data_IF_002410694589
#
_entry.id   IF_002410694589
#
_cell.length_a   1.000
_cell.length_b   1.000
_cell.length_c   1.000
_cell.angle_alpha   90.00
_cell.angle_beta   90.00
_cell.angle_gamma   90.00
#
_symmetry.space_group_name_H-M   'P 1'
#
loop_
_entity.id
_entity.type
_entity.pdbx_description
1 polymer ?
#
# COMPACT_ATOMS: atom_id res chain seq x y z
N UNK A 1 29.40 68.09 5.35
CA UNK A 1 28.26 68.56 5.39
C UNK A 1 28.16 69.82 4.20
N UNK A 2 27.50 70.17 3.68
CA UNK A 2 25.84 70.41 4.42
C UNK A 2 24.78 69.90 2.68
N UNK A 3 23.90 69.51 2.72
CA UNK A 3 22.87 68.82 3.64
C UNK A 3 21.42 68.27 3.03
N UNK A 4 21.15 67.78 3.62
CA UNK A 4 19.53 67.10 3.53
C UNK A 4 18.64 68.39 4.01
N UNK A 5 17.71 69.01 3.45
CA UNK A 5 16.25 67.78 4.22
C UNK A 5 15.54 67.75 3.09
N UNK A 6 14.45 66.73 3.31
CA UNK A 6 12.70 67.01 2.71
C UNK A 6 12.28 66.64 1.33
N UNK A 7 12.27 65.57 0.43
CA UNK A 7 11.21 65.54 0.06
C UNK A 7 10.50 64.09 -0.11
N UNK A 8 10.00 63.39 1.26
CA UNK A 8 9.61 62.05 1.56
C UNK A 8 8.70 62.28 2.14
N UNK A 9 7.19 62.39 1.39
CA UNK A 9 6.10 62.91 1.71
C UNK A 9 4.95 62.66 0.37
N UNK A 10 5.19 62.50 -0.67
CA UNK A 10 4.00 63.02 -1.55
C UNK A 10 3.55 62.08 -2.97
N UNK A 11 4.27 60.91 -2.80
CA UNK A 11 4.03 59.74 -3.50
C UNK A 11 4.13 58.33 -2.85
N UNK A 12 3.90 58.08 -2.28
CA UNK A 12 3.07 56.61 -1.37
C UNK A 12 1.82 56.58 -0.47
N UNK A 13 0.88 57.26 -0.61
CA UNK A 13 -0.36 57.40 -0.54
C UNK A 13 -1.16 56.92 -1.12
N UNK A 14 -0.56 56.24 -2.60
CA UNK A 14 -1.89 56.08 -3.66
C UNK A 14 -1.93 54.35 -3.84
N UNK A 15 -1.65 53.36 -2.62
CA UNK A 15 -1.14 51.46 -2.78
C UNK A 15 -2.03 50.93 -1.52
N UNK A 16 -2.16 51.59 -0.51
CA UNK A 16 -3.04 51.29 0.39
C UNK A 16 -4.65 51.77 0.62
N UNK A 17 -5.51 51.00 -0.35
CA UNK A 17 -6.68 51.09 0.30
C UNK A 17 -7.03 50.33 1.39
N UNK A 18 -7.54 50.27 2.60
CA UNK A 18 -7.86 49.95 3.70
C UNK A 18 -9.75 49.57 3.13
N UNK A 19 -9.68 47.93 3.17
CA UNK A 19 -10.91 47.94 3.06
C UNK A 19 -11.54 48.11 4.50
N UNK A 20 -12.58 49.17 4.56
CA UNK A 20 -13.24 49.69 5.63
C UNK A 20 -14.25 48.09 5.91
N UNK A 21 -13.95 47.83 7.10
CA UNK A 21 -14.93 47.09 7.90
C UNK A 21 -15.52 48.20 8.12
N UNK A 22 -16.34 47.93 8.27
CA UNK A 22 -17.70 49.02 8.57
C UNK A 22 -17.64 48.57 10.58
N UNK A 23 -18.04 49.75 11.22
CA UNK A 23 -18.00 49.74 12.73
C UNK A 23 -19.45 50.06 12.84
N UNK A 24 -20.40 48.68 12.62
CA UNK A 24 -21.24 48.91 13.24
C UNK A 24 -21.00 48.55 14.62
N UNK A 25 -21.13 49.84 15.20
CA UNK A 25 -21.34 49.50 16.78
C UNK A 25 -23.25 49.58 17.21
N UNK A 26 -23.40 47.89 17.81
CA UNK A 26 -24.18 48.14 18.57
C UNK A 26 -23.49 47.51 19.97
N UNK A 27 -23.81 48.81 20.55
CA UNK A 27 -23.92 49.05 22.24
C UNK A 27 -24.57 47.77 22.78
N UNK A 28 -23.91 46.85 23.62
CA UNK A 28 -24.41 46.52 25.37
C UNK A 28 -25.20 45.41 25.00
N UNK A 29 -25.16 44.08 24.55
CA UNK A 29 -25.22 42.97 25.37
C UNK A 29 -23.70 42.57 25.40
N UNK A 30 -23.32 42.32 27.07
CA UNK A 30 -22.89 41.16 27.42
C UNK A 30 -23.56 39.98 27.00
N UNK A 31 -22.93 39.06 26.26
CA UNK A 31 -23.38 38.23 25.77
C UNK A 31 -23.07 37.30 27.20
N UNK A 32 -23.99 36.95 27.72
CA UNK A 32 -23.66 36.42 29.60
C UNK A 32 -23.77 34.83 28.75
N UNK A 33 -22.36 34.12 28.64
CA UNK A 33 -21.67 32.71 28.57
C UNK A 33 -23.15 32.44 28.81
N UNK A 34 -23.69 31.77 28.07
CA UNK A 34 -24.87 30.46 27.76
C UNK A 34 -25.23 30.12 29.20
N UNK A 35 -25.87 30.00 30.06
CA UNK A 35 -26.09 29.30 30.94
C UNK A 35 -25.73 27.88 31.39
N UNK A 36 -24.91 26.82 31.86
CA UNK A 36 -25.07 25.98 31.63
C UNK A 36 -25.97 25.16 31.30
N UNK A 37 -26.33 24.07 30.46
CA UNK A 37 -27.29 23.40 30.14
C UNK A 37 -27.54 22.11 31.29
N UNK A 38 -28.67 21.97 31.78
CA UNK A 38 -28.94 20.92 32.51
C UNK A 38 -28.21 19.45 32.07
N UNK A 39 -27.76 19.12 32.90
CA UNK A 39 -26.59 17.40 32.71
C UNK A 39 -27.20 16.84 31.85
N UNK A 40 -28.72 16.54 31.84
CA UNK A 40 -29.19 15.29 31.07
C UNK A 40 -30.04 15.73 29.38
N UNK A 41 -29.45 17.43 29.10
CA UNK A 41 -30.07 17.87 28.20
C UNK A 41 -28.56 17.75 27.00
N UNK A 42 -28.72 16.86 26.64
CA UNK A 42 -27.84 16.69 25.20
C UNK A 42 -27.78 17.14 24.15
N UNK A 43 -28.77 17.38 23.81
CA UNK A 43 -29.11 18.58 22.80
C UNK A 43 -28.92 19.99 22.70
N UNK A 44 -29.41 20.27 24.29
CA UNK A 44 -28.70 22.07 24.38
C UNK A 44 -27.43 22.12 25.06
N UNK A 45 -26.64 20.91 25.17
CA UNK A 45 -25.09 20.94 25.54
C UNK A 45 -24.09 21.02 24.38
N UNK A 46 -25.08 20.40 23.28
CA UNK A 46 -24.16 20.32 21.55
C UNK A 46 -24.58 21.79 21.35
N UNK A 47 -25.68 22.13 21.32
CA UNK A 47 -26.04 24.26 20.86
C UNK A 47 -25.10 24.69 21.84
N UNK A 48 -24.93 24.66 23.23
CA UNK A 48 -23.90 25.35 23.75
C UNK A 48 -22.11 25.31 23.35
N UNK A 49 -22.01 24.39 23.13
CA UNK A 49 -20.15 24.36 22.84
C UNK A 49 -20.65 24.67 20.87
N UNK A 50 -21.33 24.83 20.58
CA UNK A 50 -21.46 24.80 19.11
C UNK A 50 -21.17 26.60 19.13
N UNK A 51 -22.16 26.99 19.98
CA UNK A 51 -21.79 28.30 20.23
C UNK A 51 -20.18 28.95 21.00
N UNK A 52 -19.91 27.96 21.21
CA UNK A 52 -18.17 28.51 21.39
C UNK A 52 -17.18 28.06 20.82
N UNK A 53 -17.52 27.60 19.22
CA UNK A 53 -16.71 27.03 18.33
C UNK A 53 -16.27 25.64 18.85
N UNK A 54 -16.92 25.11 19.50
CA UNK A 54 -16.31 23.47 19.87
C UNK A 54 -17.55 22.41 19.48
N UNK A 55 -17.94 22.36 18.23
CA UNK A 55 -18.88 21.58 17.72
C UNK A 55 -18.78 20.08 17.87
N UNK A 56 -17.53 19.81 18.12
CA UNK A 56 -17.39 18.08 18.27
C UNK A 56 -17.66 17.72 19.78
N UNK A 57 -18.12 18.80 20.42
CA UNK A 57 -18.31 18.30 22.17
C UNK A 57 -19.76 18.29 22.55
N UNK A 58 -20.36 17.12 23.23
CA UNK A 58 -21.93 16.82 23.19
C UNK A 58 -22.13 16.33 24.84
N UNK A 59 -21.02 16.17 25.42
CA UNK A 59 -21.59 15.84 26.97
C UNK A 59 -21.58 17.10 28.01
N UNK A 60 -21.54 17.29 28.75
CA UNK A 60 -21.61 17.86 29.80
C UNK A 60 -20.23 18.35 30.42
N UNK A 61 -19.99 19.61 30.31
CA UNK A 61 -18.34 19.93 31.05
C UNK A 61 -18.61 19.05 32.61
N UNK A 62 -17.20 18.43 32.27
CA UNK A 62 -16.47 17.46 33.77
C UNK A 62 -16.32 18.54 34.51
N UNK A 63 -16.68 17.90 36.27
CA UNK A 63 -16.56 18.91 37.32
C UNK A 63 -15.18 19.20 37.48
N UNK A 64 -14.78 20.25 38.70
CA UNK A 64 -13.76 20.53 38.62
C UNK A 64 -12.50 19.90 39.14
N UNK A 65 -12.82 18.80 40.26
CA UNK A 65 -12.54 17.69 40.42
C UNK A 65 -11.64 17.03 39.54
N UNK A 66 -12.54 16.48 38.23
CA UNK A 66 -12.00 15.66 37.61
C UNK A 66 -11.24 16.23 36.22
N UNK A 67 -11.10 17.82 36.05
CA UNK A 67 -10.38 18.53 35.42
C UNK A 67 -9.00 18.61 36.31
N UNK A 68 -9.11 18.83 37.28
CA UNK A 68 -7.82 18.68 38.20
C UNK A 68 -7.25 17.47 38.22
N UNK A 69 -7.81 16.22 38.47
CA UNK A 69 -6.95 15.10 38.01
C UNK A 69 -6.40 14.75 37.04
N UNK A 70 -7.24 15.04 35.60
CA UNK A 70 -7.07 14.64 34.32
C UNK A 70 -5.67 15.46 34.27
N UNK A 71 -5.68 16.87 34.51
CA UNK A 71 -5.03 17.77 34.27
C UNK A 71 -3.72 17.60 34.81
N UNK A 72 -3.19 16.77 36.02
CA UNK A 72 -2.17 16.46 36.99
C UNK A 72 -1.64 15.31 36.15
N UNK A 73 -2.47 14.40 35.66
CA UNK A 73 -2.12 13.07 34.83
C UNK A 73 -1.79 13.10 33.48
N UNK A 74 -2.43 14.50 32.50
CA UNK A 74 -1.83 15.01 31.21
C UNK A 74 -0.13 15.36 31.80
N UNK A 75 -0.08 16.10 32.26
CA UNK A 75 1.16 17.01 33.46
C UNK A 75 2.58 15.55 33.21
N UNK A 76 2.12 14.11 33.29
CA UNK A 76 3.18 13.69 33.73
C UNK A 76 3.68 13.09 32.10
N UNK A 77 5.45 13.27 32.40
CA UNK A 77 6.25 13.00 31.19
C UNK A 77 6.55 11.30 31.20
N UNK A 78 6.09 10.70 29.96
CA UNK A 78 6.33 9.67 29.67
C UNK A 78 7.55 9.44 30.01
N UNK A 79 7.49 8.28 30.60
CA UNK A 79 9.28 7.53 30.84
C UNK A 79 8.68 5.68 30.43
N UNK A 80 9.61 5.53 29.13
CA UNK A 80 9.58 4.13 28.41
C UNK A 80 9.92 3.03 28.95
N UNK A 81 10.91 3.30 30.06
CA UNK A 81 12.01 2.10 30.46
C UNK A 81 11.21 1.82 31.78
N UNK A 82 10.69 2.82 32.21
CA UNK A 82 9.79 2.64 33.88
C UNK A 82 8.34 1.88 33.42
N UNK A 83 8.12 2.42 31.92
CA UNK A 83 6.83 1.92 31.82
C UNK A 83 5.37 3.13 32.27
N UNK A 84 5.84 4.22 32.49
CA UNK A 84 4.78 5.09 32.99
C UNK A 84 4.54 5.86 31.77
N UNK A 85 3.41 6.12 32.18
CA UNK A 85 2.13 6.63 30.89
C UNK A 85 1.01 7.59 31.10
N UNK A 86 0.98 8.63 30.48
CA UNK A 86 0.09 9.58 31.61
C UNK A 86 -1.16 9.16 31.59
N UNK A 87 -2.01 7.96 30.89
CA UNK A 87 -3.23 8.09 31.01
C UNK A 87 -3.67 6.11 31.40
N UNK A 88 -2.38 5.48 32.10
CA UNK A 88 -1.90 4.28 32.21
C UNK A 88 -3.08 3.75 33.15
N UNK A 89 -4.01 2.66 32.82
CA UNK A 89 -5.23 2.57 33.55
C UNK A 89 -6.07 3.37 34.18
N UNK A 90 -6.26 4.28 33.56
CA UNK A 90 -6.92 5.64 33.59
C UNK A 90 -8.67 5.11 32.31
N UNK A 91 -9.96 4.88 33.03
CA UNK A 91 -10.84 4.79 32.42
C UNK A 91 -11.61 6.00 32.27
N UNK A 92 -11.48 6.14 30.97
CA UNK A 92 -12.08 7.92 30.14
C UNK A 92 -13.37 7.21 29.77
N UNK A 93 -14.10 8.58 30.37
CA UNK A 93 -15.96 8.99 29.24
C UNK A 93 -15.28 9.57 27.96
N UNK A 94 -16.48 9.72 27.69
CA UNK A 94 -16.56 10.96 25.91
C UNK A 94 -16.39 11.97 27.51
N UNK A 95 -16.58 12.85 27.85
CA UNK A 95 -16.94 13.75 28.29
C UNK A 95 -14.94 14.57 28.69
N UNK A 96 -14.34 13.46 29.66
CA UNK A 96 -13.01 13.86 29.67
C UNK A 96 -12.57 13.72 28.61
N UNK A 97 -12.48 12.99 27.33
CA UNK A 97 -11.84 13.01 25.95
C UNK A 97 -11.76 14.65 25.55
N UNK A 98 -13.50 15.24 25.55
CA UNK A 98 -13.95 16.33 25.00
C UNK A 98 -13.03 17.44 25.94
N UNK A 99 -12.56 17.40 27.25
CA UNK A 99 -12.57 17.82 27.87
C UNK A 99 -10.96 18.27 27.79
N UNK A 100 -10.27 17.17 27.41
CA UNK A 100 -8.47 17.17 26.80
C UNK A 100 -8.34 17.66 25.53
N UNK A 101 -8.95 17.10 24.84
CA UNK A 101 -8.89 17.72 23.49
C UNK A 101 -9.29 19.68 23.31
N UNK A 102 -10.05 20.10 23.98
CA UNK A 102 -10.63 21.43 24.20
C UNK A 102 -9.04 22.46 25.05
N UNK A 103 -8.56 21.81 25.90
CA UNK A 103 -7.44 22.23 26.89
C UNK A 103 -5.99 21.84 26.01
N UNK A 104 -5.98 20.85 24.91
CA UNK A 104 -4.88 20.52 24.29
C UNK A 104 -3.95 21.57 24.28
N UNK A 105 -2.76 21.69 23.98
CA UNK A 105 -1.58 22.56 23.91
C UNK A 105 -2.30 24.30 23.92
N UNK A 106 -2.69 24.09 25.70
CA UNK A 106 -2.73 25.82 26.12
C UNK A 106 -4.37 25.84 25.74
N UNK A 107 -5.15 25.29 25.19
CA UNK A 107 -6.18 25.55 24.61
C UNK A 107 -6.37 25.62 23.23
N UNK A 108 -4.92 25.37 22.29
CA UNK A 108 -5.42 25.39 20.88
C UNK A 108 -6.12 24.59 19.99
N UNK A 109 -6.57 23.62 21.16
CA UNK A 109 -7.42 22.50 20.58
C UNK A 109 -7.00 21.33 20.14
N UNK A 110 -7.52 20.56 19.05
CA UNK A 110 -7.49 19.19 18.79
C UNK A 110 -7.11 19.69 17.21
N UNK A 111 -6.15 19.09 16.87
CA UNK A 111 -5.41 19.49 15.26
C UNK A 111 -6.34 19.06 13.94
N UNK A 112 -6.12 20.31 13.28
CA UNK A 112 -7.00 20.23 11.94
C UNK A 112 -6.18 19.88 10.86
N UNK A 113 -6.42 18.33 10.78
CA UNK A 113 -5.73 17.56 9.57
C UNK A 113 -5.27 18.69 8.14
N UNK A 114 -6.72 18.98 8.46
CA UNK A 114 -7.11 20.11 6.44
C UNK A 114 -6.12 20.88 6.50
N UNK A 115 -5.37 21.25 7.57
CA UNK A 115 -4.48 22.34 7.54
C UNK A 115 -3.19 21.94 7.65
N UNK A 116 -2.40 22.12 6.35
CA UNK A 116 -0.77 21.32 6.40
C UNK A 116 -0.28 21.91 7.37
N UNK A 117 -0.08 23.02 8.16
CA UNK A 117 1.16 23.54 8.98
C UNK A 117 0.28 22.57 9.97
N UNK A 118 -0.80 21.99 10.38
CA UNK A 118 -0.92 21.80 12.11
C UNK A 118 -0.45 19.93 11.82
N UNK A 119 -0.33 19.61 10.79
CA UNK A 119 0.09 18.28 10.97
C UNK A 119 1.44 17.75 11.09
N UNK A 120 2.23 18.99 11.93
CA UNK A 120 3.51 18.56 12.64
C UNK A 120 2.88 18.50 13.72
N UNK A 121 1.94 18.86 14.38
CA UNK A 121 1.31 19.10 15.64
C UNK A 121 1.29 17.53 16.32
N UNK A 122 1.51 17.41 17.68
CA UNK A 122 1.39 16.18 18.07
C UNK A 122 -0.58 16.23 18.69
N UNK A 123 -1.43 14.96 18.24
CA UNK A 123 -2.24 15.18 18.69
C UNK A 123 -2.33 14.62 20.70
N UNK A 124 -3.57 14.72 21.25
CA UNK A 124 -3.49 14.27 22.41
C UNK A 124 -2.72 12.68 23.02
N UNK A 125 -2.37 12.78 24.00
CA UNK A 125 -1.73 11.05 24.22
C UNK A 125 -2.74 10.55 24.98
N UNK A 126 -3.06 9.30 24.95
CA UNK A 126 -3.92 8.32 25.56
C UNK A 126 -3.04 7.74 25.56
N UNK A 127 -1.91 7.14 25.60
CA UNK A 127 -1.73 6.19 25.54
C UNK A 127 -1.67 4.95 27.29
N UNK A 128 -1.99 3.86 27.37
CA UNK A 128 -2.50 3.10 28.23
C UNK A 128 -3.69 3.25 28.84
N UNK A 129 -4.81 4.84 28.38
CA UNK A 129 -5.82 4.87 28.63
C UNK A 129 -7.06 3.59 28.73
N UNK A 130 -7.84 3.77 29.03
CA UNK A 130 -8.86 2.37 28.99
C UNK A 130 -10.44 3.18 28.72
N UNK A 131 -10.44 3.02 27.43
CA UNK A 131 -11.78 3.79 26.77
C UNK A 131 -12.87 2.60 26.06
N UNK A 132 -12.85 1.66 26.66
CA UNK A 132 -13.57 0.37 26.42
C UNK A 132 -15.17 0.95 25.98
N UNK A 133 -15.86 0.63 25.13
CA UNK A 133 -17.54 0.75 24.97
C UNK A 133 -17.63 1.91 25.53
N UNK A 134 -17.04 3.10 25.12
CA UNK A 134 -17.11 4.45 25.08
C UNK A 134 -17.19 5.13 23.73
N UNK A 135 -18.20 6.21 23.56
CA UNK A 135 -18.94 6.79 22.26
C UNK A 135 -17.71 8.21 22.24
N UNK A 136 -16.95 7.74 21.09
CA UNK A 136 -15.96 8.56 19.91
C UNK A 136 -16.36 9.11 19.08
N UNK A 137 -17.55 8.96 18.69
CA UNK A 137 -17.94 9.17 16.95
C UNK A 137 -17.80 10.92 16.71
N UNK A 138 -17.17 11.03 15.92
CA UNK A 138 -17.20 12.12 14.91
C UNK A 138 -15.90 13.10 16.03
N UNK A 139 -15.32 12.49 16.75
CA UNK A 139 -14.30 13.35 17.43
C UNK A 139 -13.09 13.66 16.61
N UNK A 140 -12.97 14.55 16.63
CA UNK A 140 -11.42 15.45 16.12
C UNK A 140 -9.61 14.83 16.80
N UNK A 141 -9.59 13.34 16.83
CA UNK A 141 -9.11 12.52 17.19
C UNK A 141 -7.36 12.76 16.37
N UNK A 142 -7.24 13.06 15.57
CA UNK A 142 -5.65 13.97 14.52
C UNK A 142 -4.57 13.67 14.98
N UNK A 143 -3.88 12.81 14.86
CA UNK A 143 -2.28 12.77 15.40
C UNK A 143 -2.67 12.23 17.02
N UNK A 144 -3.70 11.61 17.43
CA UNK A 144 -4.28 10.91 18.56
C UNK A 144 -2.43 9.71 18.87
N UNK A 145 -1.83 10.02 20.23
CA UNK A 145 -1.43 8.94 20.56
C UNK A 145 -1.92 7.99 21.70
N UNK A 146 -2.12 6.69 20.73
CA UNK A 146 -2.21 5.59 21.51
C UNK A 146 -1.26 4.19 21.76
N UNK A 147 -0.20 4.74 21.20
CA UNK A 147 0.77 3.09 20.81
C UNK A 147 2.15 4.07 20.85
N UNK A 148 3.40 2.99 20.81
CA UNK A 148 4.57 3.62 20.94
C UNK A 148 4.65 3.79 19.62
N UNK A 149 5.99 5.13 19.55
CA UNK A 149 6.65 5.16 18.26
C UNK A 149 7.26 3.88 17.96
N UNK A 150 8.08 3.46 16.72
CA UNK A 150 9.25 2.69 16.20
C UNK A 150 9.85 2.85 17.58
N UNK A 151 10.85 3.60 17.88
CA UNK A 151 11.85 3.89 18.67
C UNK A 151 12.15 3.17 19.65
N UNK A 152 10.53 4.33 20.61
CA UNK A 152 10.34 4.19 22.01
C UNK A 152 9.94 2.60 22.05
N UNK A 153 9.55 1.84 20.98
CA UNK A 153 9.16 0.39 21.01
C UNK A 153 10.37 -0.43 21.20
N UNK A 154 11.93 -0.26 20.42
CA UNK A 154 12.77 -0.93 20.57
C UNK A 154 13.53 -0.99 21.94
N UNK A 155 13.29 0.56 22.68
CA UNK A 155 13.72 0.65 24.10
C UNK A 155 12.82 0.07 24.98
N UNK A 156 11.92 -0.40 24.63
CA UNK A 156 10.89 -0.82 25.85
C UNK A 156 10.57 -2.77 25.62
N UNK A 157 10.47 -3.14 26.73
CA UNK A 157 10.12 -4.65 26.98
C UNK A 157 8.76 -4.90 27.41
N UNK A 158 8.37 -6.54 26.37
CA UNK A 158 7.14 -6.55 26.46
C UNK A 158 6.18 -6.16 27.33
N UNK A 159 6.48 -6.06 28.72
CA UNK A 159 5.66 -5.28 29.87
C UNK A 159 5.46 -3.96 29.54
N UNK A 160 6.26 -3.21 29.44
CA UNK A 160 6.37 -2.26 28.71
C UNK A 160 5.27 -1.08 28.14
N UNK A 161 5.57 -2.10 26.69
CA UNK A 161 4.82 -2.14 25.44
C UNK A 161 3.31 -2.26 25.67
N UNK A 162 2.94 -3.67 26.45
CA UNK A 162 1.82 -3.74 27.29
C UNK A 162 0.71 -2.67 28.21
N UNK A 163 2.14 -2.09 29.00
CA UNK A 163 1.27 -0.63 29.68
C UNK A 163 1.01 0.26 29.04
N UNK A 164 1.45 0.28 27.91
CA UNK A 164 1.03 1.45 27.08
C UNK A 164 -0.09 1.52 25.86
N UNK A 165 -0.78 0.07 25.60
CA UNK A 165 -1.41 -0.22 24.94
C UNK A 165 -2.49 0.56 25.00
N UNK A 166 -3.75 1.23 24.16
CA UNK A 166 -4.87 1.99 24.52
C UNK A 166 -5.65 0.52 23.90
N UNK A 167 -7.03 0.83 25.20
CA UNK A 167 -7.94 -0.26 24.93
C UNK A 167 -8.94 0.57 24.77
N UNK A 168 -9.26 -0.17 23.60
CA UNK A 168 -10.52 0.34 22.70
C UNK A 168 -11.85 -0.65 22.54
N UNK A 169 -11.44 -1.65 23.33
CA UNK A 169 -12.58 -2.97 23.13
C UNK A 169 -13.83 -2.46 22.47
N UNK A 170 -14.86 -2.68 21.48
CA UNK A 170 -15.97 -2.13 21.47
C UNK A 170 -16.00 -1.12 21.78
N UNK A 171 -15.14 -0.23 21.60
CA UNK A 171 -15.60 1.86 21.41
C UNK A 171 -16.44 2.43 19.83
N UNK A 172 -17.29 2.89 20.33
CA UNK A 172 -17.68 3.61 18.89
C UNK A 172 -17.34 4.78 18.19
N UNK A 173 -16.04 4.38 17.14
CA UNK A 173 -15.52 5.42 16.52
C UNK A 173 -16.05 5.95 15.62
N UNK A 174 -17.38 5.90 15.18
CA UNK A 174 -18.02 5.97 14.25
C UNK A 174 -17.95 7.48 13.48
N UNK A 175 -17.01 7.89 12.40
CA UNK A 175 -16.46 8.94 11.60
C UNK A 175 -15.87 9.93 12.23
N UNK A 176 -15.16 8.88 13.36
CA UNK A 176 -13.89 9.64 13.71
C UNK A 176 -12.97 9.71 13.28
N UNK A 177 -12.07 11.34 13.24
CA UNK A 177 -11.34 11.73 12.87
C UNK A 177 -10.07 11.08 13.20
N UNK A 178 -9.26 10.42 12.66
CA UNK A 178 -8.04 9.59 13.40
C UNK A 178 -6.94 9.78 12.56
N UNK A 179 -6.72 11.10 11.41
CA UNK A 179 -5.63 10.82 10.57
C UNK A 179 -4.22 10.96 10.93
N UNK A 180 -3.01 10.50 10.22
CA UNK A 180 -1.73 10.28 11.57
C UNK A 180 -2.10 9.59 12.98
N UNK A 181 -2.80 9.48 13.40
CA UNK A 181 -2.84 8.61 14.70
C UNK A 181 -2.10 7.53 14.67
N UNK A 182 -1.10 7.30 15.97
CA UNK A 182 -0.75 6.22 16.31
C UNK A 182 -1.35 5.30 17.36
N UNK A 183 -1.76 4.57 16.48
CA UNK A 183 -2.84 3.15 17.23
C UNK A 183 -2.00 1.82 17.20
N UNK A 184 -0.67 2.19 16.80
CA UNK A 184 0.42 0.61 17.27
C UNK A 184 -0.03 0.09 18.20
N UNK A 185 -0.54 -1.51 18.23
CA UNK A 185 -0.40 -2.11 19.08
C UNK A 185 -1.99 -2.26 19.94
N UNK A 186 -2.79 -1.30 19.73
CA UNK A 186 -3.75 -0.63 20.29
C UNK A 186 -4.84 -2.28 20.55
N UNK A 187 -5.69 -2.27 21.00
CA UNK A 187 -6.84 -3.23 21.35
C UNK A 187 -8.38 -2.40 20.53
N UNK A 188 -8.48 -3.05 19.55
CA UNK A 188 -9.88 -2.12 18.93
C UNK A 188 -10.76 -3.41 18.65
N UNK A 189 -10.54 -4.32 19.12
CA UNK A 189 -11.30 -5.82 18.84
C UNK A 189 -13.00 -5.37 19.35
N UNK A 190 -13.79 -5.71 18.06
CA UNK A 190 -15.67 -5.62 18.03
C UNK A 190 -16.12 -3.94 18.52
N UNK A 191 -14.26 -3.02 17.58
CA UNK A 191 -14.46 -1.65 17.89
C UNK A 191 -15.84 -1.29 16.50
N UNK A 192 -16.59 0.01 16.43
CA UNK A 192 -17.06 0.49 15.40
C UNK A 192 -16.20 1.72 15.30
N UNK A 193 -15.35 1.76 13.41
CA UNK A 193 -14.72 2.07 12.62
C UNK A 193 -15.76 2.54 11.74
N UNK A 194 -16.49 2.20 11.18
CA UNK A 194 -17.39 3.01 10.64
C UNK A 194 -17.26 4.08 10.36
N UNK A 195 -17.26 4.55 8.61
CA UNK A 195 -16.58 5.74 8.44
C UNK A 195 -15.38 6.38 8.48
N UNK A 196 -14.33 5.72 9.76
CA UNK A 196 -13.46 6.61 10.28
C UNK A 196 -12.75 7.24 9.66
N UNK A 197 -12.01 8.33 9.80
CA UNK A 197 -10.91 8.44 8.76
C UNK A 197 -9.79 8.55 9.30
N UNK A 198 -8.99 7.59 8.66
CA UNK A 198 -7.59 6.70 9.61
C UNK A 198 -6.56 7.02 8.54
N UNK A 199 -6.39 8.22 7.33
CA UNK A 199 -5.55 8.18 6.48
C UNK A 199 -4.15 8.67 7.25
N UNK A 200 -3.28 7.77 6.72
CA UNK A 200 -2.13 7.96 7.35
C UNK A 200 -1.76 7.32 8.81
N UNK A 201 -2.36 6.63 9.09
CA UNK A 201 -2.66 5.96 10.55
C UNK A 201 -1.81 4.81 10.69
N UNK A 202 -0.97 5.22 11.73
CA UNK A 202 -0.36 3.88 12.58
C UNK A 202 -1.06 2.85 13.06
N UNK A 203 -1.19 1.38 12.45
CA UNK A 203 -2.09 0.51 12.99
C UNK A 203 -1.14 -0.80 13.09
N UNK A 204 0.00 -0.79 12.92
CA UNK A 204 1.19 -1.88 12.95
C UNK A 204 0.58 -2.61 14.17
N UNK A 205 0.25 -3.99 13.72
CA UNK A 205 0.02 -5.06 15.18
C UNK A 205 -1.38 -4.46 15.98
N UNK A 206 -2.13 -3.69 15.54
CA UNK A 206 -3.43 -3.07 16.31
C UNK A 206 -3.88 -4.77 16.48
N UNK A 207 -5.23 -4.65 17.09
CA UNK A 207 -6.03 -6.01 17.58
C UNK A 207 -7.31 -5.57 16.59
N UNK A 208 -7.56 -5.89 15.55
CA UNK A 208 -8.96 -4.87 15.16
C UNK A 208 -9.65 -6.12 14.63
N UNK A 209 -10.14 -7.61 15.73
CA UNK A 209 -11.05 -8.64 15.07
C UNK A 209 -12.21 -8.16 15.52
N UNK A 210 -12.91 -8.84 14.93
CA UNK A 210 -15.08 -8.02 15.04
C UNK A 210 -14.51 -7.19 14.51
N UNK A 211 -13.94 -5.92 14.08
CA UNK A 211 -13.85 -4.49 14.43
C UNK A 211 -15.32 -4.51 12.87
N UNK A 212 -15.78 -3.36 12.81
CA UNK A 212 -16.65 -2.54 12.15
C UNK A 212 -15.98 -1.46 11.25
N UNK A 213 -15.30 -2.01 10.10
CA UNK A 213 -14.72 -0.56 9.32
C UNK A 213 -15.15 -0.34 8.29
N UNK A 214 -16.31 -0.41 8.17
CA UNK A 214 -17.40 -0.14 6.42
C UNK A 214 -17.20 0.95 6.05
N UNK A 215 -16.81 1.57 5.38
CA UNK A 215 -16.49 2.75 4.53
C UNK A 215 -15.30 3.66 5.01
N UNK A 216 -14.45 2.89 6.02
CA UNK A 216 -13.36 3.76 6.45
C UNK A 216 -12.06 3.96 5.33
N UNK A 217 -11.83 5.09 6.00
CA UNK A 217 -10.75 5.99 4.93
C UNK A 217 -9.12 5.15 5.39
N UNK A 218 -8.89 4.23 5.06
CA UNK A 218 -6.95 3.66 5.13
C UNK A 218 -6.10 3.99 4.28
N UNK A 219 -6.59 4.93 3.22
CA UNK A 219 -5.34 5.80 2.45
C UNK A 219 -3.72 6.14 2.75
N UNK A 220 -2.91 5.62 2.53
CA UNK A 220 -1.97 5.21 3.30
C UNK A 220 -1.72 4.95 4.54
N UNK A 221 -2.46 4.48 5.42
CA UNK A 221 -2.78 3.98 6.76
C UNK A 221 -1.28 2.72 6.56
N UNK A 222 -0.83 2.49 7.58
CA UNK A 222 -0.07 1.25 8.03
C UNK A 222 -0.18 0.01 8.69
N UNK A 223 -1.14 -0.96 7.78
CA UNK A 223 -1.34 -1.91 9.31
C UNK A 223 -0.31 -2.84 9.39
N UNK A 224 0.50 -2.98 8.65
CA UNK A 224 1.85 -4.64 8.79
C UNK A 224 1.37 -5.11 10.48
N UNK A 225 0.84 -5.86 9.81
CA UNK A 225 0.95 -7.59 11.00
C UNK A 225 -0.35 -7.45 11.78
N UNK A 226 -0.96 -5.88 11.57
CA UNK A 226 -2.58 -6.01 12.10
C UNK A 226 -3.89 -7.29 12.01
N UNK A 227 -4.01 -7.36 13.10
CA UNK A 227 -5.02 -8.46 13.05
C UNK A 227 -6.38 -8.35 12.69
N UNK A 228 -7.09 -9.18 11.79
CA UNK A 228 -8.55 -7.94 10.99
C UNK A 228 -9.05 -9.62 11.01
N UNK A 229 -9.33 -10.66 11.99
CA UNK A 229 -9.54 -11.54 11.43
C UNK A 229 -11.11 -11.44 11.79
N UNK A 230 -12.15 -11.87 11.48
CA UNK A 230 -13.81 -11.57 11.33
C UNK A 230 -14.05 -10.03 11.04
N UNK A 231 -13.03 -8.98 10.71
CA UNK A 231 -13.67 -7.80 10.72
C UNK A 231 -14.37 -7.45 9.52
N UNK A 232 -14.99 -6.11 9.10
CA UNK A 232 -15.91 -5.96 8.14
C UNK A 232 -15.13 -4.56 7.23
N UNK A 233 -14.57 -4.86 6.48
CA UNK A 233 -13.76 -3.43 5.57
C UNK A 233 -14.36 -3.15 3.99
N UNK A 234 -16.02 -4.01 4.34
CA UNK A 234 -16.83 -3.06 3.34
C UNK A 234 -16.65 -2.16 2.59
N UNK A 235 -16.51 -1.74 1.58
CA UNK A 235 -16.47 -0.38 1.08
C UNK A 235 -15.15 0.65 1.87
N UNK A 236 -14.33 -0.16 2.45
CA UNK A 236 -13.23 0.35 2.81
C UNK A 236 -12.21 0.94 1.77
N UNK A 237 -11.54 2.17 2.05
CA UNK A 237 -10.51 2.67 1.03
C UNK A 237 -8.92 2.25 1.40
N UNK A 238 -8.55 1.79 0.61
CA UNK A 238 -7.14 1.17 1.59
C UNK A 238 -6.20 1.72 -0.11
N UNK A 239 -6.45 2.86 -0.73
CA UNK A 239 -5.54 3.03 -1.36
C UNK A 239 -3.55 3.45 -1.28
N UNK A 240 -2.46 2.68 -1.73
CA UNK A 240 -1.78 2.85 -0.62
C UNK A 240 -1.27 2.85 0.59
N UNK A 241 -1.82 1.90 1.45
CA UNK A 241 -2.35 1.25 2.69
C UNK A 241 -1.26 0.30 2.91
N UNK A 242 -0.66 -0.06 3.89
CA UNK A 242 0.50 -1.31 4.02
C UNK A 242 -0.03 -2.17 4.53
N UNK A 243 -0.05 -2.82 4.21
CA UNK A 243 -1.53 -4.40 4.76
C UNK A 243 0.06 -5.66 4.67
N UNK A 244 1.21 -5.57 4.88
CA UNK A 244 2.09 -6.15 4.36
C UNK A 244 1.72 -7.37 6.02
N UNK A 245 1.59 -8.64 5.91
CA UNK A 245 1.65 -9.55 7.06
C UNK A 245 0.39 -9.57 7.86
N UNK A 246 -0.35 -9.35 7.09
CA UNK A 246 -2.14 -8.83 7.74
C UNK A 246 -2.54 -10.05 7.78
N UNK A 247 -3.54 -10.36 8.89
CA UNK A 247 -4.39 -11.38 9.00
C UNK A 247 -5.80 -11.15 8.67
N UNK A 248 -6.34 -11.69 7.44
CA UNK A 248 -7.63 -11.71 7.49
C UNK A 248 -8.71 -12.63 7.36
N UNK A 249 -8.31 -13.51 8.27
CA UNK A 249 -9.06 -14.69 8.05
C UNK A 249 -10.68 -14.67 8.37
N UNK A 250 -11.29 -15.13 7.38
CA UNK A 250 -12.71 -14.72 7.32
C UNK A 250 -13.26 -13.23 7.06
N UNK A 251 -12.15 -11.90 7.14
CA UNK A 251 -12.37 -10.81 6.95
C UNK A 251 -13.36 -9.95 5.41
N UNK A 252 -14.39 -9.93 5.49
CA UNK A 252 -14.97 -9.02 4.38
C UNK A 252 -14.63 -7.74 3.37
N UNK A 253 -14.20 -8.19 2.33
CA UNK A 253 -13.43 -7.02 1.55
C UNK A 253 -14.54 -6.91 0.67
N UNK A 254 -15.64 -7.38 0.23
CA UNK A 254 -16.39 -6.47 -0.91
C UNK A 254 -16.15 -5.26 -1.30
N UNK A 255 -16.31 -4.93 -2.63
CA UNK A 255 -16.73 -3.51 -2.95
C UNK A 255 -15.86 -2.41 -2.10
N UNK A 256 -14.49 -2.88 -1.32
CA UNK A 256 -13.17 -2.28 -1.01
C UNK A 256 -13.33 -1.33 -2.45
N UNK A 257 -12.46 -0.21 -2.10
CA UNK A 257 -11.75 0.85 -3.39
C UNK A 257 -10.20 0.19 -2.96
N UNK A 258 -9.58 -0.55 -3.79
CA UNK A 258 -8.51 -1.06 -4.13
C UNK A 258 -7.26 0.10 -4.60
N UNK A 259 -8.22 0.65 -5.62
CA UNK A 259 -7.27 1.29 -6.45
C UNK A 259 -7.90 2.47 -7.34
N UNK A 260 -7.02 3.96 -7.26
CA UNK A 260 -8.02 5.10 -8.64
C UNK A 260 -7.10 5.13 -9.62
N UNK A 261 -7.08 5.91 -10.57
CA UNK A 261 -6.29 6.84 -11.15
C UNK A 261 -5.35 6.93 -10.63
N UNK A 262 -5.08 7.64 -9.57
CA UNK A 262 -3.73 8.72 -8.35
C UNK A 262 -3.68 8.00 -7.96
N UNK A 263 -3.76 6.68 -7.61
CA UNK A 263 -3.25 6.07 -6.35
C UNK A 263 -3.19 4.83 -6.62
N UNK A 264 -2.12 3.98 -6.36
CA UNK A 264 -1.56 2.99 -6.04
C UNK A 264 -2.42 1.58 -5.29
N UNK A 265 -2.01 0.94 -5.85
CA UNK A 265 -3.01 -0.11 -4.79
C UNK A 265 -2.82 -0.97 -3.47
N UNK A 266 -2.98 -1.07 -2.42
CA UNK A 266 -2.08 -1.73 -1.04
C UNK A 266 -1.01 -2.73 -1.69
N UNK A 267 -0.11 -2.36 -0.65
CA UNK A 267 1.24 -3.37 -0.15
C UNK A 267 0.39 -4.28 0.44
N UNK A 268 0.66 -5.84 -0.43
CA UNK A 268 -0.05 -6.81 0.44
C UNK A 268 0.70 -8.30 0.45
N UNK A 269 2.06 -7.63 0.24
CA UNK A 269 3.43 -8.89 0.66
C UNK A 269 2.97 -9.70 1.82
N UNK A 270 3.28 -10.94 2.15
CA UNK A 270 2.73 -11.87 3.39
C UNK A 270 1.69 -11.52 3.61
N UNK A 271 0.83 -10.95 3.34
CA UNK A 271 -0.71 -11.42 3.35
C UNK A 271 -1.63 -13.00 3.69
N UNK A 272 -1.99 -12.91 4.66
CA UNK A 272 -2.36 -14.36 4.43
C UNK A 272 -4.43 -14.37 3.90
N UNK A 273 -4.03 -14.61 2.72
CA UNK A 273 -5.32 -15.01 1.64
C UNK A 273 -6.43 -16.19 1.84
N UNK A 274 -5.92 -17.19 2.87
CA UNK A 274 -6.65 -18.13 3.08
C UNK A 274 -8.40 -17.70 4.32
N UNK A 275 -9.36 -17.98 3.12
CA UNK A 275 -10.40 -18.14 3.28
C UNK A 275 -11.43 -16.65 3.43
N UNK A 276 -10.28 -15.56 2.55
CA UNK A 276 -10.94 -14.52 2.25
C UNK A 276 -11.79 -14.69 0.53
N UNK A 277 -12.94 -13.68 0.51
CA UNK A 277 -14.28 -13.90 -0.71
C UNK A 277 -13.56 -12.28 -1.12
N UNK A 278 -12.44 -13.75 -2.48
CA UNK A 278 -11.69 -12.52 -3.58
C UNK A 278 -12.18 -12.23 -4.57
N UNK A 279 -13.79 -13.07 -5.04
CA UNK A 279 -14.12 -12.36 -6.23
C UNK A 279 -15.09 -11.62 -6.30
N UNK A 280 -15.45 -10.60 -5.07
CA UNK A 280 -16.10 -9.36 -5.01
C UNK A 280 -15.21 -8.06 -4.85
N UNK A 281 -13.69 -8.38 -5.11
CA UNK A 281 -13.32 -7.16 -5.92
C UNK A 281 -13.09 -7.16 -6.92
N UNK A 282 -12.89 -6.33 -7.63
CA UNK A 282 -12.82 -5.63 -9.06
C UNK A 282 -11.34 -5.61 -9.69
N UNK A 283 -10.60 -6.67 -9.41
CA UNK A 283 -9.32 -7.14 -9.91
C UNK A 283 -8.60 -6.42 -11.39
N UNK A 284 -9.80 -6.58 -12.16
CA UNK A 284 -9.47 -5.82 -13.54
C UNK A 284 -8.78 -4.09 -13.12
N UNK A 285 -9.56 -3.62 -12.41
CA UNK A 285 -9.01 -2.29 -11.74
C UNK A 285 -7.93 -2.03 -11.54
N UNK A 286 -6.98 -3.14 -10.80
CA UNK A 286 -5.63 -3.20 -10.26
C UNK A 286 -4.51 -3.15 -11.33
N UNK A 287 -4.22 -1.55 -11.35
CA UNK A 287 -3.35 -1.86 -12.98
C UNK A 287 -2.05 -2.25 -12.15
N UNK A 288 -1.47 -1.97 -10.77
CA UNK A 288 -0.28 -2.25 -9.96
C UNK A 288 -0.49 -2.71 -8.73
N UNK A 289 0.15 -3.18 -7.78
CA UNK A 289 -0.10 -3.27 -6.35
C UNK A 289 0.76 -2.19 -5.70
N UNK A 290 1.14 -2.00 -4.25
CA UNK A 290 1.55 -1.16 -3.78
C UNK A 290 2.86 -1.48 -3.84
N UNK A 291 3.07 -2.85 -3.33
CA UNK A 291 4.69 -3.08 -3.45
C UNK A 291 5.44 -2.99 -4.89
N UNK A 292 4.82 -3.02 -6.04
CA UNK A 292 5.44 -2.91 -7.10
C UNK A 292 5.71 -1.25 -7.31
N UNK A 293 4.56 -0.49 -7.41
CA UNK A 293 4.78 0.51 -6.77
C UNK A 293 5.93 1.01 -6.33
N UNK A 294 6.06 0.78 -5.38
CA UNK A 294 7.43 1.34 -4.12
C UNK A 294 9.15 0.86 -4.94
N UNK A 295 8.65 -0.46 -5.25
CA UNK A 295 9.93 -1.11 -5.78
C UNK A 295 10.63 -0.24 -7.08
N UNK A 296 9.52 0.40 -7.70
CA UNK A 296 9.74 0.99 -9.04
C UNK A 296 10.25 2.45 -8.81
N UNK A 297 10.25 2.88 -7.61
CA UNK A 297 10.40 4.15 -7.23
C UNK A 297 12.30 4.25 -6.96
N UNK A 298 12.65 5.02 -7.22
CA UNK A 298 14.26 5.88 -7.77
C UNK A 298 14.67 6.24 -6.12
N UNK A 299 13.62 6.68 -5.58
CA UNK A 299 13.54 7.24 -4.05
C UNK A 299 12.47 6.24 -2.98
N UNK A 300 13.36 6.59 -1.70
CA UNK A 300 12.68 6.21 -0.52
C UNK A 300 13.14 7.51 0.29
N UNK A 301 12.03 8.41 0.91
CA UNK A 301 11.82 9.62 1.54
C UNK A 301 13.01 10.58 1.50
N UNK A 302 12.84 10.70 0.35
CA UNK A 302 13.26 11.58 -0.34
C UNK A 302 14.88 11.23 -1.00
N UNK A 303 15.76 10.26 -0.31
CA UNK A 303 17.06 9.64 -0.86
C UNK A 303 17.35 8.42 -1.72
N UNK A 304 17.92 8.51 -2.90
CA UNK A 304 17.87 7.94 -3.55
C UNK A 304 18.13 5.95 -3.08
N UNK A 305 17.64 5.08 -3.68
CA UNK A 305 17.48 3.58 -3.34
C UNK A 305 18.72 3.03 -3.61
N UNK A 306 19.71 2.83 -2.20
CA UNK A 306 20.34 1.47 -2.41
C UNK A 306 20.55 0.61 -3.10
N UNK A 307 21.47 -0.66 -3.74
CA UNK A 307 21.18 -1.43 -4.51
C UNK A 307 20.51 -2.47 -3.38
N UNK A 308 21.08 -2.54 -2.34
CA UNK A 308 20.09 -3.70 -1.21
C UNK A 308 18.78 -3.41 -1.27
N UNK A 309 17.65 -2.00 -1.07
CA UNK A 309 17.28 -1.37 -0.76
C UNK A 309 15.73 -2.07 -1.86
N UNK A 310 16.58 -1.67 -3.30
CA UNK A 310 16.10 -1.86 -4.25
C UNK A 310 15.68 -3.68 -4.60
N UNK A 311 16.81 -4.44 -4.23
CA UNK A 311 16.62 -6.29 -4.53
C UNK A 311 15.28 -5.91 -3.49
N UNK A 312 15.49 -5.89 -1.76
CA UNK A 312 14.55 -6.43 -1.11
C UNK A 312 13.00 -6.02 -1.67
N UNK A 313 12.98 -5.17 -1.95
CA UNK A 313 11.80 -4.34 -2.55
C UNK A 313 10.91 -5.26 -3.46
N UNK A 314 11.95 -5.64 -4.91
CA UNK A 314 11.38 -6.35 -5.64
C UNK A 314 11.49 -7.91 -5.45
N UNK A 315 11.89 -8.69 -4.80
CA UNK A 315 11.93 -9.73 -3.76
C UNK A 315 10.28 -9.09 -3.10
N UNK A 316 9.82 -8.60 -2.22
CA UNK A 316 8.93 -8.38 -1.88
C UNK A 316 7.84 -8.30 -2.81
N UNK A 317 7.87 -7.85 -3.89
CA UNK A 317 6.73 -7.06 -4.95
C UNK A 317 6.62 -8.34 -5.83
N UNK A 318 7.81 -9.35 -5.91
CA UNK A 318 7.37 -10.97 -6.34
C UNK A 318 6.82 -11.60 -5.38
N UNK A 319 7.17 -11.46 -4.00
CA UNK A 319 6.26 -12.36 -3.47
C UNK A 319 4.69 -11.94 -3.07
N UNK A 320 4.74 -10.98 -2.98
CA UNK A 320 2.67 -10.28 -2.85
C UNK A 320 2.19 -10.58 -4.22
N UNK A 321 3.14 -10.55 -5.75
CA UNK A 321 2.09 -11.23 -6.71
C UNK A 321 2.09 -12.72 -6.86
N UNK A 322 2.94 -13.24 -6.15
CA UNK A 322 2.67 -14.90 -6.47
C UNK A 322 1.60 -15.53 -5.06
N UNK A 323 1.67 -14.49 -3.92
CA UNK A 323 0.71 -14.97 -2.70
C UNK A 323 -0.41 -15.01 -3.82
N UNK A 324 -0.76 -13.53 -3.99
CA UNK A 324 -1.69 -13.11 -4.67
C UNK A 324 -2.75 -14.10 -5.76
N UNK A 325 -1.72 -14.33 -6.62
CA UNK A 325 -1.70 -15.57 -8.08
C UNK A 325 -2.25 -16.70 -7.41
N UNK A 326 -1.91 -17.17 -6.10
CA UNK A 326 -2.38 -18.31 -6.02
C UNK A 326 -3.49 -18.48 -5.25
N UNK A 327 -3.67 -17.44 -4.86
CA UNK A 327 -5.37 -16.97 -4.00
C UNK A 327 -6.40 -17.26 -5.01
N UNK A 328 -5.76 -16.20 -5.96
CA UNK A 328 -6.74 -15.89 -7.04
C UNK A 328 -7.38 -17.54 -7.94
N UNK A 329 -6.03 -18.04 -7.83
CA UNK A 329 -6.30 -19.27 -8.41
C UNK A 329 -7.15 -20.20 -7.85
N UNK A 330 -6.83 -20.50 -6.30
CA UNK A 330 -7.32 -21.37 -5.70
C UNK A 330 -9.32 -21.39 -5.91
N UNK A 331 -9.13 -19.91 -6.48
CA UNK A 331 -10.86 -19.42 -6.15
C UNK A 331 -11.20 -19.32 -7.73
N UNK A 332 -10.79 -20.40 -8.96
CA UNK A 332 -11.03 -20.23 -9.82
C UNK A 332 -10.79 -19.15 -10.71
N UNK A 333 -10.37 -17.91 -10.04
CA UNK A 333 -10.42 -16.32 -10.66
C UNK A 333 -8.80 -16.55 -11.67
N UNK A 334 -8.73 -17.69 -12.58
CA UNK A 334 -8.13 -17.73 -13.64
C UNK A 334 -7.17 -16.99 -14.50
N UNK A 335 -7.93 -15.97 -14.75
CA UNK A 335 -7.51 -14.84 -16.28
C UNK A 335 -6.68 -13.98 -15.01
N UNK A 336 -6.77 -13.14 -13.80
CA UNK A 336 -6.45 -12.31 -13.07
C UNK A 336 -5.51 -13.39 -11.81
N UNK A 337 -5.22 -14.77 -11.69
CA UNK A 337 -4.19 -15.21 -11.26
C UNK A 337 -3.05 -15.35 -12.56
N UNK A 338 -3.57 -15.53 -13.33
CA UNK A 338 -2.00 -15.52 -14.02
C UNK A 338 -1.68 -14.01 -14.97
N UNK A 339 -2.41 -13.23 -14.65
CA UNK A 339 -1.78 -11.59 -14.85
C UNK A 339 -1.10 -11.37 -13.57
N UNK A 340 -1.26 -11.82 -12.63
CA UNK A 340 -0.31 -11.54 -11.33
C UNK A 340 0.77 -12.11 -10.78
N UNK A 341 0.26 -13.96 -12.01
CA UNK A 341 1.51 -14.85 -11.95
C UNK A 341 2.80 -14.36 -13.17
N UNK A 342 1.69 -13.81 -13.85
CA UNK A 342 2.73 -13.03 -15.21
C UNK A 342 3.81 -11.93 -14.47
N UNK A 343 3.08 -10.97 -13.48
CA UNK A 343 4.03 -9.51 -12.91
C UNK A 343 5.13 -10.51 -12.12
N UNK A 344 4.53 -11.00 -11.27
CA UNK A 344 5.56 -11.94 -10.34
C UNK A 344 6.88 -12.11 -11.24
N UNK A 345 7.12 -12.52 -12.65
CA UNK A 345 7.66 -13.19 -13.36
C UNK A 345 8.81 -12.65 -13.89
N UNK A 346 7.79 -11.28 -14.11
CA UNK A 346 8.46 -10.29 -14.57
C UNK A 346 9.56 -9.35 -13.79
N UNK A 347 8.98 -9.30 -12.38
CA UNK A 347 9.66 -8.55 -11.63
C UNK A 347 11.10 -9.80 -10.84
N UNK A 348 10.58 -10.99 -10.81
CA UNK A 348 11.68 -11.88 -10.62
C UNK A 348 12.86 -11.65 -11.25
N UNK A 349 12.44 -11.69 -13.25
CA UNK A 349 13.70 -11.38 -13.93
C UNK A 349 14.73 -9.97 -13.42
N UNK A 350 13.59 -9.33 -12.89
CA UNK A 350 14.54 -8.07 -12.73
C UNK A 350 15.25 -7.73 -11.37
N UNK A 351 14.84 -9.36 -10.17
CA UNK A 351 15.83 -9.31 -9.27
C UNK A 351 17.15 -10.05 -9.24
N UNK A 352 16.95 -11.30 -9.93
CA UNK A 352 18.41 -11.67 -10.98
C UNK A 352 19.16 -10.52 -11.23
N UNK A 353 18.82 -9.55 -12.32
CA UNK A 353 19.74 -8.30 -12.55
C UNK A 353 20.07 -7.83 -11.87
N UNK A 354 19.33 -7.51 -10.44
CA UNK A 354 20.10 -6.96 -9.53
C UNK A 354 20.92 -7.75 -8.93
N UNK A 355 21.02 -9.03 -8.11
CA UNK A 355 21.49 -9.84 -7.64
C UNK A 355 23.02 -9.96 -8.54
N UNK A 356 23.09 -10.41 -9.15
CA UNK A 356 23.89 -10.36 -10.48
C UNK A 356 25.10 -9.40 -10.48
N UNK A 357 24.42 -8.59 -10.41
CA UNK A 357 25.37 -6.48 -10.61
C UNK A 357 25.21 -6.38 -8.93
N UNK A 358 25.37 -7.14 -8.29
CA UNK A 358 25.80 -7.02 -7.00
C UNK A 358 27.13 -7.45 -6.81
N UNK A 359 28.23 -6.81 -6.08
CA UNK A 359 29.91 -6.77 -5.91
C UNK A 359 30.22 -7.86 -5.27
N UNK A 360 29.46 -8.88 -4.24
CA UNK A 360 29.33 -9.71 -3.02
C UNK A 360 29.24 -11.22 -3.35
N UNK A 361 28.05 -11.23 -4.63
CA UNK A 361 27.88 -12.62 -5.15
C UNK A 361 29.35 -13.61 -5.22
N UNK A 362 28.98 -14.65 -5.25
CA UNK A 362 30.06 -15.71 -5.24
C UNK A 362 29.91 -15.86 -7.19
N UNK A 363 31.34 -16.21 -7.22
CA UNK A 363 31.44 -16.15 -8.92
C UNK A 363 30.26 -17.24 -9.65
N UNK A 364 30.19 -18.43 -8.64
CA UNK A 364 29.38 -19.30 -9.61
C UNK A 364 27.44 -19.27 -8.72
N UNK A 365 27.69 -18.67 -7.98
CA UNK A 365 26.48 -18.31 -8.26
C UNK A 365 25.72 -17.10 -9.09
N UNK A 366 27.09 -15.87 -9.27
CA UNK A 366 26.49 -15.58 -10.60
C UNK A 366 26.26 -16.42 -11.87
N UNK A 367 27.36 -17.24 -12.10
CA UNK A 367 27.03 -18.27 -13.27
C UNK A 367 25.36 -18.60 -13.84
N UNK A 368 24.92 -19.03 -12.36
CA UNK A 368 23.75 -19.45 -11.75
C UNK A 368 22.41 -18.61 -12.23
N UNK A 369 22.95 -17.46 -11.84
CA UNK A 369 21.92 -16.38 -11.94
C UNK A 369 21.70 -15.82 -13.35
N UNK A 370 22.85 -15.81 -14.25
CA UNK A 370 22.93 -15.39 -15.60
C UNK A 370 22.18 -16.39 -16.48
N UNK A 371 22.55 -17.64 -16.09
CA UNK A 371 21.66 -18.39 -16.62
C UNK A 371 19.67 -18.62 -16.71
N UNK A 372 19.50 -18.28 -15.49
CA UNK A 372 18.32 -18.23 -14.65
C UNK A 372 17.65 -16.54 -15.84
N UNK A 373 17.97 -15.86 -15.46
CA UNK A 373 17.67 -14.56 -16.09
C UNK A 373 18.06 -15.20 -17.65
N UNK A 374 19.12 -14.95 -18.54
CA UNK A 374 18.51 -15.65 -19.45
C UNK A 374 17.96 -16.17 -20.13
N UNK A 375 17.69 -17.41 -19.69
CA UNK A 375 16.27 -18.46 -19.73
C UNK A 375 14.64 -17.79 -19.00
N UNK A 376 14.70 -16.86 -18.51
CA UNK A 376 13.65 -15.54 -18.27
C UNK A 376 13.30 -15.02 -19.11
N UNK A 377 14.30 -14.35 -20.14
CA UNK A 377 14.48 -13.69 -20.96
C UNK A 377 13.73 -14.26 -22.23
N UNK A 378 14.36 -15.77 -22.67
CA UNK A 378 13.83 -16.12 -23.29
C UNK A 378 12.33 -16.65 -23.31
N UNK A 379 11.52 -16.82 -21.92
CA UNK A 379 10.19 -17.49 -21.63
C UNK A 379 9.57 -16.24 -22.15
N UNK A 380 9.50 -14.87 -21.76
CA UNK A 380 9.19 -13.69 -22.03
C UNK A 380 9.08 -13.55 -23.44
N UNK A 381 9.48 -13.41 -24.22
CA UNK A 381 9.71 -13.21 -25.51
C UNK A 381 8.93 -14.39 -26.26
N UNK A 382 9.21 -15.43 -25.79
CA UNK A 382 8.51 -16.77 -26.66
C UNK A 382 6.73 -16.68 -26.81
N UNK A 383 6.97 -16.99 -25.22
CA UNK A 383 5.83 -17.19 -24.52
C UNK A 383 5.10 -16.16 -23.72
N UNK A 384 5.57 -14.42 -22.95
CA UNK A 384 5.20 -14.28 -22.57
C UNK A 384 4.73 -14.60 -21.11
N UNK A 385 6.07 -16.09 -20.85
CA UNK A 385 5.32 -16.76 -19.68
C UNK A 385 4.41 -17.45 -19.90
N UNK A 386 3.42 -17.54 -20.46
CA UNK A 386 1.97 -18.48 -21.05
C UNK A 386 1.36 -17.59 -21.03
N UNK A 387 1.31 -16.38 -20.03
CA UNK A 387 0.50 -15.26 -20.19
C UNK A 387 -0.37 -14.52 -21.79
N UNK A 388 1.05 -14.59 -22.86
CA UNK A 388 0.38 -14.16 -24.43
C UNK A 388 1.01 -15.05 -25.13
N UNK A 389 0.04 -15.89 -25.58
CA UNK A 389 0.43 -17.32 -26.35
C UNK A 389 0.50 -16.69 -27.85
N UNK A 390 0.13 -15.44 -27.67
CA UNK A 390 0.25 -14.70 -29.11
C UNK A 390 1.54 -14.54 -29.50
N UNK A 391 2.13 -14.85 -28.70
CA UNK A 391 4.00 -14.43 -28.72
C UNK A 391 4.42 -15.61 -29.31
N UNK A 392 4.01 -17.10 -28.92
CA UNK A 392 4.43 -18.01 -29.19
C UNK A 392 3.98 -18.67 -30.70
N UNK A 393 2.94 -18.08 -31.03
CA UNK A 393 2.76 -17.80 -32.63
C UNK A 393 3.21 -17.44 -33.60
N UNK A 394 3.72 -16.08 -32.87
CA UNK A 394 4.55 -15.15 -33.58
C UNK A 394 6.20 -15.68 -33.75
N UNK A 395 6.35 -16.25 -32.89
CA UNK A 395 7.78 -16.97 -32.43
C UNK A 395 7.92 -17.78 -33.27
N UNK A 396 6.93 -18.48 -33.68
CA UNK A 396 6.65 -19.91 -34.31
C UNK A 396 7.14 -19.06 -35.40
N UNK A 397 6.35 -18.34 -36.25
CA UNK A 397 6.14 -17.99 -37.54
C UNK A 397 7.78 -17.47 -37.63
N UNK A 398 8.24 -16.38 -37.13
CA UNK A 398 9.36 -15.68 -37.55
C UNK A 398 10.82 -16.63 -37.45
N UNK A 399 10.07 -17.92 -36.80
CA UNK A 399 11.91 -18.93 -36.49
C UNK A 399 11.41 -19.38 -38.34
N UNK A 400 10.46 -20.00 -38.47
CA UNK A 400 10.48 -20.78 -39.89
C UNK A 400 10.68 -19.64 -41.22
N UNK A 401 9.95 -18.21 -40.98
CA UNK A 401 10.13 -17.27 -42.24
C UNK A 401 11.53 -16.93 -41.99
N UNK A 402 12.73 -16.74 -41.10
CA UNK A 402 13.95 -16.26 -40.69
C UNK A 402 14.67 -17.39 -41.66
N UNK A 403 14.38 -19.11 -40.97
CA UNK A 403 15.31 -20.10 -41.25
C UNK A 403 14.67 -19.99 -43.22
N UNK A 404 13.98 -20.10 -43.67
CA UNK A 404 13.04 -20.49 -45.05
C UNK A 404 13.78 -19.29 -45.99
N UNK A 405 14.55 -18.25 -45.31
CA UNK A 405 15.12 -17.10 -45.94
C UNK A 405 16.67 -17.35 -46.18
N UNK A 406 17.11 -17.81 -44.86
CA UNK A 406 18.72 -19.04 -44.99
C UNK A 406 18.50 -19.91 -45.96
N UNK A 407 17.72 -20.39 -45.70
CA UNK A 407 17.88 -21.61 -46.78
C UNK A 407 17.82 -21.65 -48.25
N UNK A 408 17.07 -20.11 -48.38
CA UNK A 408 16.84 -19.78 -50.23
C UNK A 408 17.74 -18.87 -50.62
N UNK A 409 18.59 -18.37 -49.76
CA UNK A 409 19.94 -17.77 -49.88
C UNK A 409 21.34 -18.84 -49.89
N UNK A 410 21.02 -19.58 -49.09
CA UNK A 410 21.85 -20.81 -48.94
C UNK A 410 22.02 -21.65 -49.87
N UNK A 411 20.95 -22.08 -50.64
CA UNK A 411 20.19 -22.83 -51.69
C UNK A 411 20.88 -22.16 -52.54
N UNK A 412 21.06 -20.79 -52.89
CA UNK A 412 21.57 -20.37 -54.15
C UNK A 412 23.29 -20.18 -54.21
N UNK A 413 23.67 -20.86 -52.82
CA UNK A 413 25.48 -20.63 -53.02
C UNK A 413 26.33 -22.43 -52.73
N UNK A 414 25.44 -22.69 -51.93
CA UNK A 414 26.18 -24.24 -51.80
C UNK A 414 25.24 -25.44 -51.88
N UNK A 415 23.93 -25.62 -52.34
CA UNK A 415 23.11 -26.40 -52.78
C UNK A 415 22.13 -26.34 -53.77
N UNK A 416 20.96 -27.26 -53.85
CA UNK A 416 19.84 -27.23 -54.83
C UNK A 416 19.59 -25.89 -55.11
N UNK A 417 18.95 -25.35 -55.85
CA UNK A 417 18.63 -23.81 -55.79
C UNK A 417 16.68 -24.27 -55.47
N UNK A 418 16.49 -23.92 -54.06
CA UNK A 418 15.13 -23.63 -53.65
C UNK A 418 14.34 -22.54 -53.87
N UNK A 419 13.20 -22.89 -54.69
CA UNK A 419 12.00 -21.85 -54.81
C UNK A 419 11.54 -21.30 -53.29
N UNK A 420 11.14 -19.95 -53.64
CA UNK A 420 11.00 -19.44 -52.39
C UNK A 420 10.01 -19.95 -51.36
N UNK A 421 9.04 -20.97 -51.87
CA UNK A 421 7.99 -21.76 -51.13
C UNK A 421 8.70 -23.21 -51.62
N UNK A 422 9.72 -23.49 -52.25
CA UNK A 422 10.57 -24.41 -51.52
C UNK A 422 11.16 -24.68 -50.29
N UNK A 423 12.07 -23.36 -50.14
CA UNK A 423 12.97 -23.28 -49.27
C UNK A 423 11.69 -22.82 -47.53
N UNK A 424 10.28 -22.37 -47.77
CA UNK A 424 9.52 -22.13 -46.64
C UNK A 424 9.09 -23.17 -46.25
N UNK A 425 8.53 -24.62 -47.07
CA UNK A 425 7.96 -25.88 -46.78
C UNK A 425 9.17 -26.62 -46.33
N UNK A 426 10.69 -26.09 -46.67
CA UNK A 426 12.04 -27.20 -46.25
C UNK A 426 12.20 -26.55 -44.70
N UNK A 427 11.71 -25.65 -44.50
CA UNK A 427 11.71 -24.68 -42.93
C UNK A 427 11.13 -25.06 -42.03
N UNK A 428 9.39 -25.31 -42.50
CA UNK A 428 8.29 -26.19 -41.59
C UNK A 428 8.65 -27.62 -41.28
N UNK A 429 9.14 -28.26 -42.73
CA UNK A 429 9.87 -29.85 -42.41
C UNK A 429 10.39 -30.01 -41.01
N UNK A 430 11.50 -28.92 -41.50
CA UNK A 430 12.53 -28.89 -40.48
C UNK A 430 12.51 -28.76 -39.31
N UNK A 431 12.00 -27.35 -39.11
CA UNK A 431 11.66 -26.80 -37.50
C UNK A 431 10.93 -28.03 -36.56
N UNK A 432 9.77 -29.38 -37.53
CA UNK A 432 9.13 -30.30 -36.33
C UNK A 432 10.19 -31.54 -36.31
N UNK A 433 11.79 -31.20 -37.03
CA UNK A 433 12.52 -32.60 -36.76
C UNK A 433 12.66 -33.40 -38.01
N UNK A 434 11.47 -32.99 -39.16
CA UNK A 434 11.30 -33.47 -40.20
C UNK A 434 12.50 -33.25 -41.35
N UNK A 435 13.09 -32.41 -41.12
CA UNK A 435 13.91 -31.69 -42.49
C UNK A 435 14.87 -32.93 -43.21
N UNK A 436 15.22 -34.77 -42.12
CA UNK A 436 15.81 -35.23 -42.96
C UNK A 436 15.41 -36.15 -44.12
N UNK A 437 15.30 -36.49 -45.14
CA UNK A 437 14.74 -37.25 -46.17
C UNK A 437 15.23 -38.64 -45.83
N UNK A 438 14.62 -40.14 -45.85
CA UNK A 438 15.19 -41.12 -45.93
C UNK A 438 16.65 -41.37 -46.83
N UNK A 439 17.63 -41.74 -46.86
CA UNK A 439 18.31 -41.70 -48.08
C UNK A 439 19.74 -40.77 -48.57
N UNK A 440 19.28 -39.70 -47.62
CA UNK A 440 21.00 -38.93 -47.46
C UNK A 440 22.03 -38.86 -46.30
N UNK A 441 23.05 -39.13 -46.27
CA UNK A 441 23.68 -39.23 -45.88
C UNK A 441 24.19 -38.07 -44.73
N UNK A 442 24.06 -38.30 -43.09
CA UNK A 442 23.66 -36.82 -42.44
C UNK A 442 25.12 -36.31 -42.87
N UNK A 443 25.90 -35.50 -43.32
CA UNK A 443 27.67 -35.04 -43.47
C UNK A 443 27.20 -33.48 -42.23
N UNK A 444 28.20 -33.49 -41.34
CA UNK A 444 28.19 -31.97 -40.42
C UNK A 444 29.26 -31.14 -41.55
N UNK A 445 29.26 -31.78 -42.57
CA UNK A 445 30.32 -30.76 -43.75
C UNK A 445 29.53 -30.15 -44.88
N UNK A 446 27.86 -30.59 -44.80
CA UNK A 446 27.04 -29.58 -45.24
C UNK A 446 26.18 -28.78 -44.45
N UNK A 447 26.90 -27.40 -44.71
CA UNK A 447 26.65 -25.83 -43.98
C UNK A 447 24.42 -26.41 -44.43
N UNK A 448 23.30 -26.92 -45.17
CA UNK A 448 22.50 -27.00 -45.30
C UNK A 448 21.62 -28.46 -44.12
N UNK A 449 23.01 -29.05 -44.12
CA UNK A 449 22.52 -29.87 -42.67
C UNK A 449 22.62 -29.52 -41.45
N UNK A 450 23.68 -28.75 -41.23
CA UNK A 450 23.47 -28.02 -40.14
C UNK A 450 22.85 -27.17 -40.08
N UNK A 451 22.58 -26.02 -40.65
CA UNK A 451 21.71 -25.33 -40.62
C UNK A 451 19.88 -26.12 -40.18
N UNK A 452 19.90 -27.41 -41.12
CA UNK A 452 18.82 -27.67 -40.49
C UNK A 452 18.50 -28.34 -39.28
N UNK A 453 19.73 -29.36 -38.89
CA UNK A 453 20.09 -29.74 -37.07
C UNK A 453 19.64 -28.39 -36.56
N UNK A 454 20.18 -27.30 -36.46
CA UNK A 454 20.03 -25.98 -35.82
C UNK A 454 18.25 -25.97 -35.73
N UNK A 455 17.69 -26.05 -37.15
CA UNK A 455 16.58 -24.97 -37.01
C UNK A 455 15.38 -26.26 -35.98
N UNK A 456 16.02 -27.73 -36.46
CA UNK A 456 14.78 -28.69 -35.19
C UNK A 456 15.06 -28.53 -33.81
N UNK A 457 16.43 -27.94 -33.54
CA UNK A 457 16.61 -27.81 -32.16
C UNK A 457 15.86 -26.77 -31.49
N UNK A 458 15.85 -25.67 -32.29
CA UNK A 458 15.06 -24.17 -32.07
C UNK A 458 13.71 -24.76 -32.30
N UNK A 459 13.42 -25.68 -33.10
CA UNK A 459 11.79 -25.82 -33.07
C UNK A 459 11.84 -26.91 -32.10
N UNK A 460 11.91 -27.86 -31.72
CA UNK A 460 11.99 -28.41 -30.70
C UNK A 460 11.92 -27.89 -29.43
N UNK A 461 12.74 -26.77 -29.25
CA UNK A 461 12.60 -26.08 -27.57
C UNK A 461 11.52 -25.41 -27.95
N UNK A 462 11.13 -24.34 -28.89
CA UNK A 462 9.47 -23.87 -28.75
C UNK A 462 8.76 -24.51 -28.87
N UNK A 463 8.29 -25.45 -29.43
CA UNK A 463 7.06 -26.55 -29.31
C UNK A 463 7.16 -27.35 -27.75
N UNK A 464 8.46 -27.34 -27.00
CA UNK A 464 8.31 -27.61 -25.60
C UNK A 464 7.33 -26.61 -25.01
N UNK A 465 8.50 -25.65 -25.15
CA UNK A 465 7.86 -24.12 -24.68
C UNK A 465 6.52 -23.94 -24.97
N UNK A 466 6.21 -23.76 -25.78
CA UNK A 466 4.64 -23.62 -26.09
C UNK A 466 3.60 -24.69 -25.37
N UNK A 467 3.94 -25.82 -25.53
CA UNK A 467 3.52 -26.95 -24.60
C UNK A 467 3.66 -26.71 -23.94
N UNK A 468 4.21 -26.51 -22.55
CA UNK A 468 4.83 -26.38 -21.76
C UNK A 468 3.54 -24.87 -21.07
N UNK A 469 4.19 -24.18 -21.55
CA UNK A 469 3.46 -22.97 -21.14
C UNK A 469 2.06 -22.68 -21.33
N UNK A 470 1.35 -23.74 -22.66
CA UNK A 470 -0.04 -23.79 -23.09
C UNK A 470 -0.64 -24.95 -21.62
N UNK A 471 0.11 -25.70 -21.15
CA UNK A 471 -0.37 -27.12 -20.48
C UNK A 471 -0.63 -26.22 -18.94
N UNK A 472 0.40 -25.96 -18.65
CA UNK A 472 0.20 -25.06 -17.31
C UNK A 472 -0.97 -23.82 -17.43
N UNK A 473 -1.35 -23.38 -18.48
CA UNK A 473 -2.12 -22.45 -18.59
C UNK A 473 -3.59 -22.72 -18.07
N UNK A 474 -3.57 -24.28 -18.83
CA UNK A 474 -5.21 -24.59 -19.17
C UNK A 474 -5.36 -25.62 -18.27
N UNK A 475 -4.64 -26.51 -17.54
CA UNK A 475 -4.68 -27.77 -17.07
C UNK A 475 -3.85 -27.88 -15.31
N UNK A 476 -3.25 -26.71 -15.36
CA UNK A 476 -2.83 -26.50 -14.06
C UNK A 476 -1.74 -27.89 -13.19
N UNK A 477 -0.83 -27.93 -14.50
CA UNK A 477 0.02 -29.52 -13.98
C UNK A 477 1.57 -28.71 -14.38
#
# INVERSE_FOLDING_TARGET
MPRKPALLLSLLNLMLKPIARQTSIQSNQLLALPQHPPPHDHAAWRIYWQAQDQPWRTEPEIDVKRQEYLSVRRAISPNIQQGIYPFQQVKLNRADIEWLLSTHENGHGPVDWSDECQREREGIDLRGADIQHVNLSYLPLAGLRGGLTWNERNEATQDQRKKAQMQMVGANLFGTQLQGANLREAQLQEADLRQADLQKADLRRACLEKSDLRGAQLRQADLRGALLQEADLRQARLQEANMKGVRLEKTDLRNILFSDPWHSAPMCADVLWESIYLSGIQWSQVRMLGDEHEARKSKHKGKRKNKALRLSEYETAVRANRQLAIALQQQGLNEEASRFAYRAQCLQRRVFWLEIVQPRAKLKQKGQMCSAWLFSWFLYLIAGYGYQPSRSFLAYFLVIASFATAYYLLGYTVGPELSPLGALVFSMTSFHGRGFFPGTTVSLDDPLTVLAALEALVGLITEVTFIATLTQRFFNR
#
